data_IF_141796721062
#
_entry.id   IF_141796721062
#
_cell.length_a   1.000
_cell.length_b   1.000
_cell.length_c   1.000
_cell.angle_alpha   90.00
_cell.angle_beta   90.00
_cell.angle_gamma   90.00
#
_symmetry.space_group_name_H-M   'P 1'
#
loop_
_entity.id
_entity.type
_entity.pdbx_description
1 polymer ?
#
# COMPACT_ATOMS: atom_id res chain seq x y z
N UNK A 1 -5.26 20.63 49.24
CA UNK A 1 -4.42 21.59 49.50
C UNK A 1 -4.19 22.94 48.07
N UNK A 2 -4.79 23.75 48.30
CA UNK A 2 -4.92 24.52 47.27
C UNK A 2 -3.36 25.42 46.96
N UNK A 3 -2.68 25.50 46.23
CA UNK A 3 -1.71 25.56 45.59
C UNK A 3 -1.73 26.96 45.31
N UNK A 4 -0.67 27.57 46.25
CA UNK A 4 -0.45 29.30 46.38
C UNK A 4 0.29 29.48 45.20
N UNK A 5 -0.44 30.54 44.08
CA UNK A 5 0.25 31.27 42.95
C UNK A 5 1.03 32.03 43.27
N UNK A 6 2.49 31.70 43.42
CA UNK A 6 3.58 32.95 43.99
C UNK A 6 3.44 33.38 42.08
N UNK A 7 3.21 34.93 42.06
CA UNK A 7 3.37 35.65 41.08
C UNK A 7 4.78 36.27 40.71
N UNK A 8 5.82 35.03 39.49
CA UNK A 8 7.03 35.36 39.61
C UNK A 8 7.00 36.85 38.83
N UNK A 9 7.42 37.93 39.89
CA UNK A 9 7.82 39.10 39.32
C UNK A 9 7.39 39.46 38.18
N UNK A 10 6.36 40.58 38.53
CA UNK A 10 5.59 41.43 37.39
C UNK A 10 6.79 42.13 36.52
N UNK A 11 6.66 42.29 35.62
CA UNK A 11 7.46 42.52 34.24
C UNK A 11 7.60 44.20 34.25
N UNK A 12 8.40 44.95 34.99
CA UNK A 12 8.70 45.88 35.41
C UNK A 12 8.76 46.39 33.60
N UNK A 13 7.95 47.84 32.98
CA UNK A 13 7.78 48.01 31.72
C UNK A 13 9.25 49.00 31.41
N UNK A 14 10.31 49.45 32.25
CA UNK A 14 11.25 50.34 32.12
C UNK A 14 12.51 49.40 31.60
N UNK A 15 12.58 48.03 32.19
CA UNK A 15 13.69 47.47 31.91
C UNK A 15 14.01 46.35 30.73
N UNK A 16 13.32 46.54 29.71
CA UNK A 16 13.76 46.33 28.24
C UNK A 16 14.92 46.27 27.49
N UNK A 17 15.70 46.91 28.10
CA UNK A 17 17.21 46.89 27.35
C UNK A 17 18.28 46.17 28.60
N UNK A 18 17.54 45.75 29.39
CA UNK A 18 18.25 45.57 30.65
C UNK A 18 18.55 43.62 30.36
N UNK A 19 19.75 42.97 30.07
CA UNK A 19 20.85 42.19 29.76
C UNK A 19 19.52 40.89 30.44
N UNK A 20 19.16 41.20 31.16
CA UNK A 20 18.05 40.11 31.85
C UNK A 20 17.24 39.94 30.94
N UNK A 21 16.08 41.06 30.86
CA UNK A 21 14.82 40.71 29.90
C UNK A 21 15.43 40.14 28.53
N UNK A 22 16.73 40.85 27.47
CA UNK A 22 17.16 40.02 26.61
C UNK A 22 16.78 38.64 26.94
N UNK A 23 17.71 38.04 27.48
CA UNK A 23 18.04 36.89 27.80
C UNK A 23 16.95 36.11 28.49
N UNK A 24 16.05 36.25 29.05
CA UNK A 24 14.50 35.86 29.04
C UNK A 24 13.89 35.68 27.88
N UNK A 25 13.77 36.76 26.86
CA UNK A 25 13.45 36.86 26.14
C UNK A 25 13.83 36.11 24.96
N UNK A 26 14.77 36.02 24.88
CA UNK A 26 15.35 35.00 23.78
C UNK A 26 15.51 33.14 24.46
N UNK A 27 15.84 33.25 26.04
CA UNK A 27 14.85 32.05 26.26
C UNK A 27 13.71 31.45 26.19
N UNK A 28 12.30 32.52 26.07
CA UNK A 28 10.96 31.94 25.85
C UNK A 28 11.20 32.06 23.97
N UNK A 29 11.94 32.81 23.53
CA UNK A 29 11.72 32.73 22.01
C UNK A 29 12.30 31.43 21.58
N UNK A 30 13.56 30.68 22.13
CA UNK A 30 14.08 29.38 21.87
C UNK A 30 12.94 28.43 22.21
N UNK A 31 12.19 28.50 23.31
CA UNK A 31 11.44 27.68 24.10
C UNK A 31 10.19 27.34 22.56
N UNK A 32 10.07 27.96 22.30
CA UNK A 32 8.66 28.33 21.23
C UNK A 32 9.35 27.93 19.88
N UNK A 33 10.30 28.48 19.82
CA UNK A 33 10.85 27.42 18.38
C UNK A 33 11.06 26.23 18.35
N UNK A 34 11.75 25.31 19.57
CA UNK A 34 11.78 24.75 20.13
C UNK A 34 9.81 23.51 20.23
N UNK A 35 9.07 24.39 20.22
CA UNK A 35 7.95 23.62 20.28
C UNK A 35 7.06 23.68 19.14
N UNK A 36 7.67 24.61 18.25
CA UNK A 36 6.89 24.92 17.15
C UNK A 36 7.81 23.67 16.03
N UNK A 37 8.95 23.26 15.80
CA UNK A 37 9.82 22.79 15.55
C UNK A 37 9.03 21.12 15.95
N UNK A 38 8.51 21.19 17.14
CA UNK A 38 7.89 18.94 17.25
C UNK A 38 6.61 19.77 16.71
N UNK A 39 6.18 20.90 16.63
CA UNK A 39 4.53 20.72 16.05
C UNK A 39 4.36 20.67 14.68
N UNK A 40 5.09 21.19 14.07
CA UNK A 40 5.43 21.31 12.23
C UNK A 40 5.84 19.88 11.97
N UNK A 41 4.73 19.22 11.80
CA UNK A 41 5.24 17.62 10.72
C UNK A 41 4.90 17.80 9.53
N UNK A 42 6.23 18.60 8.76
CA UNK A 42 6.43 18.62 7.53
C UNK A 42 6.14 17.34 6.67
N UNK A 43 5.09 17.36 5.82
CA UNK A 43 4.70 16.36 5.13
C UNK A 43 6.25 15.66 4.58
N UNK A 44 6.46 14.14 5.12
CA UNK A 44 7.41 13.70 5.21
C UNK A 44 7.58 13.93 2.86
N UNK A 45 8.97 13.68 2.75
CA UNK A 45 8.82 13.35 1.01
C UNK A 45 8.12 12.11 0.41
N UNK A 46 8.58 11.35 1.51
CA UNK A 46 6.65 10.04 1.09
C UNK A 46 5.43 10.73 1.01
N UNK A 47 4.91 11.36 2.20
CA UNK A 47 4.05 11.87 2.28
C UNK A 47 3.65 13.03 0.83
N UNK A 48 4.55 13.71 0.41
CA UNK A 48 4.12 14.55 -0.67
C UNK A 48 4.30 13.87 -1.88
N UNK A 49 5.30 12.54 -1.98
CA UNK A 49 4.91 11.95 -3.37
C UNK A 49 3.67 10.96 -3.61
N UNK A 50 2.96 10.60 -2.20
CA UNK A 50 1.79 10.08 -2.16
C UNK A 50 0.65 11.09 -1.88
N UNK A 51 0.31 12.05 -1.46
CA UNK A 51 -0.39 12.99 -2.22
C UNK A 51 0.01 13.02 -3.34
N UNK A 52 1.27 13.38 -4.46
CA UNK A 52 0.96 13.84 -5.44
C UNK A 52 0.66 12.33 -6.18
N UNK A 53 1.05 11.08 -5.98
CA UNK A 53 0.19 9.98 -6.70
C UNK A 53 -1.09 9.82 -6.33
N UNK A 54 -1.87 10.13 -5.36
CA UNK A 54 -3.19 10.33 -5.10
C UNK A 54 -3.60 11.24 -6.11
N UNK A 55 -3.38 12.12 -6.40
CA UNK A 55 -3.85 13.57 -7.32
C UNK A 55 -3.57 12.85 -8.61
N UNK A 56 -2.34 12.31 -9.14
CA UNK A 56 -2.64 11.88 -10.27
C UNK A 56 -3.67 10.55 -10.70
N UNK A 57 -3.87 9.90 -9.58
CA UNK A 57 -4.94 8.95 -9.91
C UNK A 57 -6.00 9.25 -9.89
N UNK A 58 -6.66 10.10 -9.55
CA UNK A 58 -7.81 11.21 -9.61
C UNK A 58 -7.93 11.92 -11.05
N UNK A 59 -6.83 12.24 -11.36
CA UNK A 59 -6.84 12.47 -12.88
C UNK A 59 -6.99 11.74 -13.83
N UNK A 60 -6.45 10.34 -13.80
CA UNK A 60 -6.61 9.28 -14.75
C UNK A 60 -8.00 8.85 -14.66
N UNK A 61 -8.53 8.85 -13.34
CA UNK A 61 -10.05 8.29 -13.45
C UNK A 61 -11.08 9.23 -14.10
N UNK A 62 -10.51 10.57 -13.79
CA UNK A 62 -11.55 11.39 -14.76
C UNK A 62 -11.34 11.55 -16.15
N UNK A 63 -10.33 11.20 -16.68
CA UNK A 63 -9.81 11.08 -17.90
C UNK A 63 -10.47 9.86 -18.19
N UNK A 64 -10.41 8.77 -18.20
CA UNK A 64 -10.84 7.62 -18.08
C UNK A 64 -12.26 7.32 -18.31
N UNK A 65 -13.20 8.28 -16.73
CA UNK A 65 -14.28 8.38 -16.96
C UNK A 65 -14.99 8.97 -18.33
N UNK A 66 -13.77 10.40 -18.91
CA UNK A 66 -14.98 11.32 -20.04
C UNK A 66 -14.42 10.19 -21.16
N UNK A 67 -13.41 9.40 -21.32
CA UNK A 67 -13.63 8.47 -22.74
C UNK A 67 -14.61 7.51 -22.33
N UNK A 68 -14.47 7.10 -21.28
CA UNK A 68 -15.78 5.69 -21.54
C UNK A 68 -17.18 6.80 -21.87
N UNK A 69 -17.58 8.22 -21.21
CA UNK A 69 -18.99 8.72 -22.06
C UNK A 69 -18.61 9.12 -23.33
N UNK A 70 -17.50 9.30 -23.83
CA UNK A 70 -17.11 10.05 -25.53
C UNK A 70 -17.48 8.43 -26.26
N UNK A 71 -17.03 7.52 -25.65
CA UNK A 71 -17.25 6.64 -26.27
C UNK A 71 -18.49 5.50 -26.50
N UNK A 72 -19.79 5.80 -25.35
CA UNK A 72 -20.62 5.89 -25.12
C UNK A 72 -21.69 6.48 -26.19
N UNK A 73 -21.34 7.82 -26.51
CA UNK A 73 -22.12 8.75 -27.15
C UNK A 73 -21.81 8.11 -28.69
N UNK A 74 -20.49 8.37 -28.99
CA UNK A 74 -20.44 7.55 -30.12
C UNK A 74 -20.91 6.23 -30.64
N UNK A 75 -20.82 5.38 -29.89
CA UNK A 75 -21.99 4.15 -30.06
C UNK A 75 -23.07 4.31 -30.40
N UNK A 76 -24.04 5.31 -29.43
CA UNK A 76 -25.24 5.70 -29.58
C UNK A 76 -25.07 6.21 -31.28
N UNK A 77 -24.13 7.46 -31.35
CA UNK A 77 -24.57 7.63 -32.99
C UNK A 77 -24.15 6.80 -34.12
N UNK A 78 -23.53 6.11 -34.06
CA UNK A 78 -22.87 4.99 -34.71
C UNK A 78 -24.25 3.78 -34.88
N UNK A 79 -25.08 3.63 -33.88
CA UNK A 79 -26.43 2.61 -34.33
C UNK A 79 -27.44 3.28 -34.64
N UNK A 80 -27.55 5.08 -34.36
CA UNK A 80 -28.48 5.87 -35.07
C UNK A 80 -28.30 6.09 -36.62
N UNK A 81 -27.12 5.70 -36.97
CA UNK A 81 -26.44 5.71 -38.83
C UNK A 81 -26.90 4.58 -39.25
N UNK A 82 -26.62 3.50 -38.70
CA UNK A 82 -27.16 1.87 -39.64
C UNK A 82 -28.58 2.06 -39.39
N UNK A 83 -29.37 2.29 -38.53
CA UNK A 83 -30.97 2.86 -38.48
C UNK A 83 -31.45 3.85 -39.57
N UNK A 84 -30.83 4.33 -40.70
CA UNK A 84 -31.12 4.94 -41.59
C UNK A 84 -32.34 4.29 -41.74
N UNK A 85 -33.76 5.31 -41.43
CA UNK A 85 -34.92 5.56 -41.70
C UNK A 85 -35.75 4.41 -40.90
N UNK A 86 -37.23 4.60 -40.08
CA UNK A 86 -37.66 3.53 -39.49
C UNK A 86 -38.65 3.25 -40.32
N UNK A 87 -38.67 2.16 -41.35
CA UNK A 87 -39.43 1.71 -42.37
C UNK A 87 -38.43 0.85 -44.02
N UNK A 88 -36.91 1.06 -43.60
CA UNK A 88 -36.55 0.92 -44.72
C UNK A 88 -35.71 -0.82 -43.97
N UNK A 89 -36.56 -1.48 -45.01
CA UNK A 89 -36.40 -3.03 -45.17
C UNK A 89 -34.86 -3.37 -45.38
N UNK A 90 -33.53 -4.11 -44.64
CA UNK A 90 -32.60 -4.24 -44.99
C UNK A 90 -31.98 -5.12 -46.16
N UNK A 91 -32.34 -4.59 -47.50
CA UNK A 91 -31.71 -5.36 -48.29
C UNK A 91 -30.42 -5.24 -48.82
N UNK A 92 -29.84 -6.19 -48.92
CA UNK A 92 -28.50 -6.44 -49.13
C UNK A 92 -28.32 -6.98 -50.84
N UNK A 93 -28.08 -5.72 -51.31
CA UNK A 93 -27.74 -6.42 -53.32
C UNK A 93 -26.47 -6.98 -53.22
N UNK A 94 -25.94 -8.00 -53.75
CA UNK A 94 -24.59 -8.57 -54.35
C UNK A 94 -24.77 -8.96 -55.35
N UNK A 95 -24.22 -8.14 -56.45
CA UNK A 95 -24.31 -9.11 -57.87
C UNK A 95 -22.99 -10.62 -57.58
N UNK A 96 -23.81 -11.67 -57.34
CA UNK A 96 -22.62 -12.89 -57.87
C UNK A 96 -22.44 -13.25 -59.06
N UNK A 97 -20.69 -13.32 -60.48
CA UNK A 97 -21.02 -13.57 -61.32
C UNK A 97 -20.54 -14.99 -61.15
N UNK A 98 -21.38 -15.74 -61.91
CA UNK A 98 -21.13 -17.17 -61.64
C UNK A 98 -20.91 -17.43 -62.98
N UNK A 99 -19.81 -18.24 -63.59
CA UNK A 99 -19.19 -18.85 -64.42
C UNK A 99 -19.97 -20.19 -64.71
N UNK A 100 -20.00 -20.12 -66.16
CA UNK A 100 -20.71 -21.37 -66.77
C UNK A 100 -21.86 -21.41 -66.58
N UNK A 101 -23.26 -20.08 -66.58
CA UNK A 101 -24.52 -19.99 -66.98
C UNK A 101 -24.52 -19.51 -67.74
N UNK A 102 -26.04 -19.50 -68.79
CA UNK A 102 -26.10 -19.03 -69.87
C UNK A 102 -27.23 -17.91 -70.03
N UNK A 103 -27.58 -17.67 -68.51
CA UNK A 103 -28.79 -16.88 -68.37
C UNK A 103 -28.42 -16.23 -66.90
N UNK A 104 -28.20 -15.24 -66.51
CA UNK A 104 -27.73 -14.41 -65.64
C UNK A 104 -29.08 -14.71 -64.36
N UNK A 105 -28.43 -15.23 -62.98
CA UNK A 105 -29.81 -15.22 -62.01
C UNK A 105 -29.29 -14.47 -61.24
N UNK A 106 -30.42 -13.78 -60.34
CA UNK A 106 -30.31 -12.86 -59.29
C UNK A 106 -30.47 -13.28 -58.05
N UNK A 107 -29.81 -13.74 -56.83
CA UNK A 107 -30.42 -14.24 -56.19
C UNK A 107 -30.83 -13.65 -54.95
N UNK A 108 -31.96 -13.42 -54.38
CA UNK A 108 -32.17 -12.46 -53.22
C UNK A 108 -32.02 -13.23 -51.42
N UNK A 109 -31.79 -12.43 -50.32
CA UNK A 109 -31.28 -13.07 -49.72
C UNK A 109 -31.86 -12.23 -48.68
N UNK A 110 -32.80 -12.47 -47.90
CA UNK A 110 -33.36 -11.64 -46.86
C UNK A 110 -33.45 -12.26 -45.46
N UNK A 111 -32.60 -11.56 -44.63
CA UNK A 111 -32.17 -11.66 -42.99
C UNK A 111 -33.38 -10.89 -42.82
N UNK A 112 -34.03 -11.92 -41.97
CA UNK A 112 -34.90 -11.51 -40.64
C UNK A 112 -34.36 -11.50 -39.33
N UNK A 113 -33.76 -10.81 -38.54
CA UNK A 113 -33.60 -10.83 -37.38
C UNK A 113 -34.78 -11.55 -36.23
N UNK A 114 -34.25 -12.58 -36.19
CA UNK A 114 -34.85 -13.42 -35.16
C UNK A 114 -34.48 -13.05 -33.78
N UNK A 115 -35.30 -12.32 -32.91
CA UNK A 115 -35.17 -11.60 -31.93
C UNK A 115 -35.94 -13.02 -30.98
N UNK A 116 -35.07 -14.01 -30.36
CA UNK A 116 -35.60 -14.41 -28.94
C UNK A 116 -34.31 -15.07 -27.96
N UNK A 117 -34.81 -14.79 -26.82
CA UNK A 117 -33.83 -14.94 -25.59
C UNK A 117 -34.33 -16.62 -25.42
N UNK A 118 -33.54 -17.28 -24.90
CA UNK A 118 -32.80 -18.59 -23.86
C UNK A 118 -31.78 -19.00 -23.84
N UNK A 119 -31.05 -19.30 -23.30
CA UNK A 119 -30.33 -20.36 -22.84
C UNK A 119 -30.67 -21.89 -22.46
N UNK A 120 -30.08 -23.20 -22.08
CA UNK A 120 -28.88 -23.15 -21.82
C UNK A 120 -27.85 -24.63 -22.77
N UNK A 121 -26.68 -24.48 -22.26
CA UNK A 121 -25.32 -25.31 -22.85
C UNK A 121 -25.73 -26.95 -22.22
N UNK A 122 -25.09 -27.50 -22.87
CA UNK A 122 -24.26 -28.41 -22.90
C UNK A 122 -23.17 -28.75 -23.88
N UNK A 123 -21.49 -28.76 -23.43
CA UNK A 123 -20.11 -28.93 -23.90
C UNK A 123 -20.26 -29.37 -25.50
N UNK A 124 -19.22 -28.72 -25.86
CA UNK A 124 -18.02 -29.69 -26.11
C UNK A 124 -16.77 -28.71 -26.72
N UNK A 125 -15.68 -29.23 -27.02
CA UNK A 125 -13.96 -28.31 -26.62
C UNK A 125 -13.18 -27.76 -28.45
N UNK A 126 -13.60 -27.16 -28.17
CA UNK A 126 -11.94 -26.66 -28.94
C UNK A 126 -11.45 -25.21 -29.04
N UNK A 127 -10.16 -25.40 -28.77
CA UNK A 127 -9.44 -24.33 -29.39
C UNK A 127 -9.01 -22.94 -28.77
N UNK A 128 -8.07 -22.80 -27.61
CA UNK A 128 -7.87 -21.47 -27.52
C UNK A 128 -7.47 -20.71 -28.78
N UNK A 129 -7.03 -19.78 -29.03
CA UNK A 129 -6.00 -18.88 -30.44
C UNK A 129 -4.89 -18.33 -29.03
N UNK A 130 -3.57 -18.85 -29.21
CA UNK A 130 -2.77 -17.95 -28.79
C UNK A 130 -2.97 -16.47 -28.83
N UNK A 131 -2.93 -15.85 -27.81
CA UNK A 131 -2.48 -14.27 -27.28
C UNK A 131 -0.80 -14.32 -27.95
N UNK A 132 -0.50 -13.05 -29.03
CA UNK A 132 0.40 -12.10 -28.95
C UNK A 132 1.09 -12.16 -27.88
N UNK A 133 2.56 -11.83 -28.41
CA UNK A 133 3.27 -11.64 -27.07
C UNK A 133 3.46 -10.03 -26.35
N UNK A 134 2.43 -9.79 -25.86
CA UNK A 134 2.51 -8.48 -25.05
C UNK A 134 3.44 -8.81 -24.32
N UNK A 135 4.33 -7.74 -24.65
CA UNK A 135 5.85 -7.37 -24.30
C UNK A 135 5.05 -6.81 -22.58
N UNK A 136 4.90 -7.76 -22.09
CA UNK A 136 4.42 -7.27 -20.28
C UNK A 136 5.97 -6.30 -20.15
N UNK A 137 5.88 -5.09 -19.99
CA UNK A 137 6.77 -4.42 -19.19
C UNK A 137 6.92 -5.06 -17.78
N UNK A 138 7.76 -5.93 -17.54
CA UNK A 138 8.18 -6.55 -16.50
C UNK A 138 8.44 -5.29 -15.29
N UNK A 139 7.18 -5.34 -15.15
CA UNK A 139 7.15 -4.76 -13.39
C UNK A 139 8.08 -5.24 -12.91
N UNK A 140 9.25 -4.98 -12.64
CA UNK A 140 9.95 -5.10 -11.26
C UNK A 140 9.20 -5.72 -10.32
N UNK A 141 9.38 -7.30 -10.55
CA UNK A 141 8.95 -8.33 -9.79
C UNK A 141 9.48 -7.76 -8.27
N UNK A 142 8.92 -7.12 -7.37
CA UNK A 142 9.65 -7.09 -5.98
C UNK A 142 10.20 -9.10 -5.36
N UNK A 143 11.44 -8.57 -5.55
CA UNK A 143 12.64 -9.47 -5.59
C UNK A 143 12.07 -9.89 -3.76
N UNK A 144 11.26 -10.53 -3.38
CA UNK A 144 11.02 -10.94 -1.95
C UNK A 144 11.94 -12.07 -1.84
N UNK A 145 12.83 -12.29 -2.53
CA UNK A 145 14.18 -13.06 -2.12
C UNK A 145 14.90 -12.26 -1.28
N UNK A 146 15.22 -11.34 -2.31
CA UNK A 146 15.86 -10.37 -1.75
C UNK A 146 15.76 -9.84 -0.61
N UNK A 147 14.26 -8.97 -0.33
CA UNK A 147 13.36 -8.55 0.82
C UNK A 147 13.96 -9.74 1.89
N UNK A 148 13.59 -11.05 1.80
CA UNK A 148 13.74 -11.54 2.93
C UNK A 148 15.19 -12.06 3.34
N UNK A 149 16.17 -11.50 2.39
CA UNK A 149 17.58 -11.41 2.69
C UNK A 149 18.27 -10.68 3.76
N UNK A 150 17.29 -9.24 3.01
CA UNK A 150 17.50 -7.74 3.70
C UNK A 150 17.27 -7.78 5.18
N UNK A 151 16.09 -8.26 5.24
CA UNK A 151 14.90 -8.38 6.42
C UNK A 151 16.04 -9.34 7.51
N UNK A 152 16.67 -10.42 7.48
CA UNK A 152 17.27 -11.36 8.13
C UNK A 152 19.04 -10.47 8.62
N UNK A 153 19.36 -9.70 7.61
CA UNK A 153 20.67 -9.24 7.47
C UNK A 153 20.54 -8.11 8.51
N UNK A 154 19.69 -7.66 8.77
CA UNK A 154 19.62 -6.72 9.64
C UNK A 154 19.51 -6.80 11.00
N UNK A 155 18.30 -8.39 10.99
CA UNK A 155 18.40 -9.11 12.92
C UNK A 155 20.00 -9.64 13.34
N UNK A 156 20.55 -9.78 12.04
CA UNK A 156 22.20 -10.37 12.52
C UNK A 156 23.14 -9.24 12.20
N UNK A 157 23.06 -8.21 12.01
CA UNK A 157 24.02 -6.84 12.21
C UNK A 157 23.58 -6.51 13.66
N UNK A 158 22.16 -6.46 13.82
CA UNK A 158 21.77 -6.25 15.44
C UNK A 158 22.52 -7.14 16.34
N UNK A 159 22.52 -8.43 16.35
CA UNK A 159 22.88 -9.69 17.00
C UNK A 159 23.11 -9.23 18.24
N UNK A 160 24.01 -8.61 18.86
CA UNK A 160 24.39 -8.09 19.81
C UNK A 160 23.95 -7.42 20.76
N UNK A 161 23.32 -6.20 20.17
CA UNK A 161 22.38 -5.14 20.89
C UNK A 161 21.06 -5.90 21.63
N UNK A 162 20.41 -6.86 20.24
CA UNK A 162 19.20 -7.20 20.54
C UNK A 162 19.46 -8.43 21.59
N UNK A 163 20.52 -9.33 21.45
CA UNK A 163 20.53 -10.26 22.70
C UNK A 163 20.60 -9.50 23.76
N UNK A 164 21.37 -8.54 23.89
CA UNK A 164 21.08 -7.73 25.39
C UNK A 164 20.07 -7.42 26.14
N UNK A 165 19.44 -6.37 25.00
CA UNK A 165 17.79 -6.26 25.43
C UNK A 165 16.93 -7.62 24.93
N UNK A 166 16.90 -8.27 25.05
CA UNK A 166 16.37 -9.58 25.11
C UNK A 166 15.99 -10.62 26.42
N UNK A 167 17.44 -10.06 27.17
CA UNK A 167 18.26 -11.03 28.08
C UNK A 167 17.57 -10.23 29.17
N UNK A 168 17.27 -8.69 29.22
CA UNK A 168 16.83 -7.68 30.19
C UNK A 168 14.95 -8.39 30.62
N UNK A 169 14.43 -8.74 29.51
CA UNK A 169 12.50 -9.34 29.75
C UNK A 169 12.77 -10.44 29.11
N UNK A 170 13.43 -11.53 28.54
CA UNK A 170 13.44 -12.65 27.67
C UNK A 170 11.86 -13.53 28.11
N UNK A 171 11.34 -14.15 29.09
CA UNK A 171 10.38 -14.78 29.71
C UNK A 171 8.70 -13.48 29.02
N UNK A 172 8.96 -12.09 29.42
CA UNK A 172 7.95 -11.44 29.05
C UNK A 172 8.18 -11.36 27.05
N UNK A 173 8.72 -11.26 26.53
CA UNK A 173 9.17 -11.66 25.35
C UNK A 173 8.81 -12.60 24.75
N UNK A 174 9.24 -14.12 25.27
CA UNK A 174 8.81 -15.09 24.94
C UNK A 174 7.07 -14.82 24.70
N UNK A 175 6.26 -14.65 25.83
CA UNK A 175 4.89 -14.97 25.97
C UNK A 175 4.26 -14.37 25.15
N UNK A 176 4.82 -12.99 24.73
CA UNK A 176 4.36 -12.37 23.65
C UNK A 176 4.29 -12.72 22.24
N UNK A 177 5.32 -13.43 22.28
CA UNK A 177 5.38 -13.94 20.68
C UNK A 177 4.83 -15.37 20.69
N UNK A 178 4.81 -16.06 22.06
CA UNK A 178 3.87 -17.38 21.52
C UNK A 178 2.52 -16.59 21.10
N UNK A 179 2.16 -15.21 21.91
CA UNK A 179 0.61 -15.07 21.81
C UNK A 179 0.49 -14.39 20.24
N UNK A 180 1.22 -13.75 19.69
CA UNK A 180 0.94 -13.49 18.18
C UNK A 180 0.91 -14.56 17.55
N UNK A 181 1.55 -15.43 18.08
CA UNK A 181 1.68 -16.56 16.98
C UNK A 181 3.17 -16.99 16.39
N UNK A 182 4.19 -15.98 16.48
CA UNK A 182 5.73 -16.05 15.84
C UNK A 182 6.42 -17.41 16.30
N UNK A 183 6.62 -17.97 17.37
CA UNK A 183 7.32 -19.16 18.44
C UNK A 183 6.22 -19.64 19.28
N UNK A 184 6.57 -20.95 19.20
CA UNK A 184 5.55 -22.19 19.55
C UNK A 184 6.11 -22.15 21.36
N UNK A 185 4.85 -22.82 22.09
CA UNK A 185 5.42 -22.52 23.48
C UNK A 185 6.53 -23.82 23.88
N UNK A 186 6.76 -24.77 23.28
CA UNK A 186 7.64 -26.04 23.24
C UNK A 186 9.13 -25.28 22.74
N UNK A 187 9.16 -23.93 22.46
CA UNK A 187 10.50 -23.63 22.07
C UNK A 187 11.22 -22.76 22.99
N UNK A 188 12.77 -23.41 22.62
CA UNK A 188 13.75 -22.76 24.34
C UNK A 188 13.49 -21.42 24.29
N UNK A 189 13.46 -21.01 25.46
CA UNK A 189 13.43 -19.61 26.20
C UNK A 189 14.65 -19.10 25.95
N UNK A 190 15.78 -18.39 24.89
CA UNK A 190 16.79 -17.98 24.37
C UNK A 190 16.24 -16.92 22.78
N UNK A 191 17.04 -16.02 23.21
CA UNK A 191 17.12 -15.39 22.08
C UNK A 191 17.52 -16.04 20.97
N UNK A 192 18.33 -16.54 20.66
CA UNK A 192 18.59 -17.27 19.26
C UNK A 192 17.25 -18.44 18.57
N UNK A 193 16.93 -18.86 19.39
CA UNK A 193 15.69 -19.57 19.17
C UNK A 193 14.35 -18.83 18.53
N UNK A 194 14.32 -17.64 19.34
CA UNK A 194 13.15 -17.21 18.75
C UNK A 194 13.50 -16.26 17.22
N UNK A 195 14.74 -15.76 17.35
CA UNK A 195 15.54 -15.55 16.44
C UNK A 195 14.91 -16.52 15.15
N UNK A 196 15.46 -17.73 15.05
CA UNK A 196 15.56 -18.58 14.33
C UNK A 196 14.30 -19.09 14.03
N UNK A 197 13.06 -19.01 14.88
CA UNK A 197 11.71 -19.25 14.61
C UNK A 197 11.20 -18.46 14.01
N UNK A 198 11.44 -17.30 14.32
CA UNK A 198 11.10 -15.88 13.33
C UNK A 198 12.06 -16.36 11.72
N UNK A 199 12.76 -16.13 11.49
CA UNK A 199 13.41 -16.47 10.03
C UNK A 199 12.58 -17.78 9.61
N UNK A 200 12.55 -19.11 10.25
CA UNK A 200 12.19 -19.92 9.83
C UNK A 200 10.68 -20.16 8.99
N UNK A 201 9.82 -19.38 10.01
CA UNK A 201 8.38 -18.84 9.79
C UNK A 201 8.26 -17.80 8.46
N UNK A 202 9.00 -17.05 8.10
CA UNK A 202 9.49 -16.18 7.02
C UNK A 202 9.59 -17.07 6.09
N UNK A 203 10.08 -17.98 6.06
CA UNK A 203 10.68 -18.95 4.71
C UNK A 203 8.82 -18.91 3.89
N UNK A 204 8.28 -19.48 4.76
CA UNK A 204 7.20 -19.58 4.29
C UNK A 204 5.97 -18.65 3.49
N UNK A 205 6.45 -17.07 3.78
CA UNK A 205 5.35 -16.04 3.02
C UNK A 205 5.74 -15.97 1.99
N UNK A 206 4.85 -15.93 1.19
CA UNK A 206 4.67 -15.92 -0.50
C UNK A 206 4.01 -15.03 -0.85
N UNK A 207 4.20 -13.84 -0.05
CA UNK A 207 4.03 -12.44 -0.84
C UNK A 207 4.61 -11.32 -0.13
N UNK A 208 4.77 -10.07 -0.50
CA UNK A 208 5.11 -8.92 0.29
C UNK A 208 4.20 -8.53 1.15
N UNK A 209 2.54 -8.86 1.29
CA UNK A 209 1.92 -8.51 1.98
C UNK A 209 1.80 -9.55 3.65
N UNK A 210 1.93 -10.80 3.07
CA UNK A 210 2.63 -11.72 4.02
C UNK A 210 3.26 -11.87 4.87
N UNK A 211 4.59 -11.16 4.07
CA UNK A 211 6.11 -10.98 4.94
C UNK A 211 5.51 -9.65 5.59
N UNK A 212 5.08 -8.84 5.28
CA UNK A 212 4.35 -7.25 6.08
C UNK A 212 4.68 -7.55 7.36
N UNK A 213 3.10 -8.30 7.27
CA UNK A 213 1.94 -8.76 8.15
C UNK A 213 2.63 -9.58 9.47
N UNK A 214 3.49 -10.83 8.67
CA UNK A 214 4.22 -11.34 9.70
C UNK A 214 5.61 -10.91 10.47
N UNK A 215 6.39 -9.49 9.42
CA UNK A 215 6.90 -8.57 10.20
C UNK A 215 6.69 -7.49 11.42
N UNK A 216 5.32 -7.28 11.30
CA UNK A 216 5.02 -6.27 11.82
C UNK A 216 4.29 -7.00 13.01
N UNK A 217 3.63 -8.28 13.10
CA UNK A 217 3.41 -9.32 14.43
C UNK A 217 4.36 -9.53 15.34
N UNK A 218 5.52 -9.87 15.05
CA UNK A 218 6.49 -9.68 15.76
C UNK A 218 7.20 -8.74 15.94
N UNK A 219 7.10 -7.37 15.52
CA UNK A 219 7.45 -6.20 16.32
C UNK A 219 6.67 -5.43 17.55
N UNK A 220 5.04 -5.41 17.07
CA UNK A 220 4.04 -5.27 17.25
C UNK A 220 4.01 -6.34 19.23
N UNK A 221 5.00 -7.56 18.63
CA UNK A 221 4.71 -8.37 20.16
C UNK A 221 5.94 -8.02 20.85
N UNK A 222 7.28 -7.34 20.54
CA UNK A 222 8.25 -6.77 21.51
C UNK A 222 8.03 -5.51 21.92
N UNK A 223 7.36 -4.69 21.47
CA UNK A 223 6.35 -3.15 21.47
C UNK A 223 5.39 -3.41 22.88
N UNK A 224 4.93 -4.52 23.15
CA UNK A 224 4.11 -4.71 24.20
C UNK A 224 5.10 -4.91 25.54
N UNK A 225 5.97 -5.37 25.34
CA UNK A 225 6.89 -5.75 26.09
C UNK A 225 7.56 -4.20 26.77
N UNK A 226 7.72 -3.21 25.96
CA UNK A 226 7.88 -2.08 26.08
C UNK A 226 9.34 -1.73 26.94
N UNK A 227 9.92 -0.74 27.29
CA UNK A 227 11.82 -0.65 27.41
C UNK A 227 12.23 -0.98 26.44
N UNK A 228 13.59 -1.08 26.98
CA UNK A 228 14.66 -1.39 25.80
C UNK A 228 14.15 -2.31 24.74
N UNK A 229 13.33 -3.10 24.92
CA UNK A 229 12.80 -4.07 23.87
C UNK A 229 12.01 -3.39 22.84
N UNK A 230 10.86 -2.82 23.30
CA UNK A 230 9.91 -1.30 22.37
C UNK A 230 11.22 -0.49 21.64
N UNK A 231 11.99 0.22 22.43
CA UNK A 231 12.77 1.25 21.61
C UNK A 231 13.94 0.26 20.33
N UNK A 232 14.09 -1.19 20.52
CA UNK A 232 14.46 -2.48 19.54
C UNK A 232 13.56 -2.61 18.50
N UNK A 233 12.71 -2.79 19.05
CA UNK A 233 11.58 -3.18 18.01
C UNK A 233 11.17 -1.72 16.87
N UNK A 234 11.29 -0.14 17.42
CA UNK A 234 10.82 1.14 16.71
C UNK A 234 12.55 0.90 15.62
N UNK A 235 13.69 0.30 16.53
CA UNK A 235 14.85 1.00 15.55
C UNK A 235 14.94 -0.48 14.66
N UNK A 236 14.53 -1.95 14.59
CA UNK A 236 14.40 -2.81 13.68
C UNK A 236 13.42 -2.24 12.47
N UNK A 237 12.43 -1.51 13.05
CA UNK A 237 10.80 -1.43 12.08
C UNK A 237 11.72 -0.18 11.09
N UNK A 238 12.57 0.70 11.26
CA UNK A 238 13.11 1.80 10.52
C UNK A 238 14.51 1.12 9.50
N UNK A 239 15.18 0.41 10.43
CA UNK A 239 16.23 -0.36 9.31
C UNK A 239 15.34 -1.24 8.28
N UNK A 240 14.61 -1.89 8.93
CA UNK A 240 13.87 -2.85 7.55
C UNK A 240 12.87 -1.64 6.48
N UNK A 241 12.67 -1.07 7.04
CA UNK A 241 11.58 -0.10 5.87
C UNK A 241 12.89 0.57 5.06
N UNK A 242 14.27 0.98 5.81
CA UNK A 242 15.25 1.91 4.59
C UNK A 242 16.12 0.72 4.16
N UNK A 243 16.00 -1.00 4.56
CA UNK A 243 16.24 -1.82 3.71
C UNK A 243 15.61 -2.62 2.20
N UNK A 244 14.63 -2.30 3.08
CA UNK A 244 13.52 -2.90 1.78
C UNK A 244 13.54 -1.64 0.48
N UNK A 245 14.10 -0.19 0.97
CA UNK A 245 13.38 0.57 -0.31
C UNK A 245 12.37 1.38 -0.34
N UNK A 246 11.63 1.06 0.96
CA UNK A 246 10.15 1.54 0.74
C UNK A 246 8.99 0.35 0.62
N UNK A 247 9.50 -0.74 0.11
CA UNK A 247 8.73 -1.69 -0.68
C UNK A 247 7.91 -2.80 0.50
N UNK A 248 8.24 -2.70 1.63
CA UNK A 248 7.58 -2.93 2.88
C UNK A 248 7.25 -1.78 3.55
N UNK A 249 5.11 -1.82 3.86
CA UNK A 249 4.90 -0.45 3.78
C UNK A 249 4.50 -0.57 5.80
N UNK A 250 5.01 -1.12 6.44
CA UNK A 250 5.03 -1.45 7.75
C UNK A 250 4.00 -0.17 8.65
N UNK A 251 2.61 -0.04 7.94
CA UNK A 251 1.62 1.09 8.44
C UNK A 251 1.29 1.00 10.08
N UNK A 252 2.00 0.04 10.70
CA UNK A 252 1.01 -0.57 12.10
C UNK A 252 1.92 -0.57 13.61
N UNK A 253 3.21 0.39 13.14
CA UNK A 253 3.99 0.68 15.35
C UNK A 253 3.42 1.66 15.54
N UNK A 254 3.25 2.93 14.50
CA UNK A 254 3.46 4.50 15.20
C UNK A 254 2.04 4.54 16.26
N UNK A 255 1.12 3.79 15.78
CA UNK A 255 -0.48 4.16 17.07
C UNK A 255 -0.46 3.68 18.10
N UNK A 256 0.34 2.99 18.89
CA UNK A 256 0.53 2.68 20.52
C UNK A 256 1.33 3.89 21.44
N UNK A 257 2.74 4.39 20.78
CA UNK A 257 3.11 5.06 21.88
C UNK A 257 2.66 6.79 22.57
N UNK A 258 1.16 7.41 21.09
CA UNK A 258 0.80 8.57 21.55
C UNK A 258 -0.09 8.20 22.30
N UNK A 259 -0.69 7.37 22.70
CA UNK A 259 -2.11 7.17 23.60
C UNK A 259 -1.70 6.77 25.18
N UNK A 260 -0.38 7.12 25.59
CA UNK A 260 -0.27 6.69 26.90
C UNK A 260 0.47 7.99 27.69
N UNK A 261 0.31 8.90 27.57
CA UNK A 261 0.66 9.98 28.32
C UNK A 261 -0.25 11.38 28.62
#
# INVERSE_FOLDING_TARGET
EAGEWIVQSVLDGNDLTSKNYQEKYQSYSKTRTWWMDQQIEYPTEREMKLQRYIQSLHQDLQVAHESKVSLQEALVEANKQVYGSPGAVPSLHYSIPLDGVADPKTLFIHRSLRTTLSLPLPGNPVSEPKPMPVVRKRESGIDLVSIKEKVQQVLTNRRVDLSKAFKLCLPSIFDELVQVGIINEDTEKSYEAIIENFIVGMIFMNSSSDLESYCVKFLNGLSKVGGPVALAAETIYEEWTEASEGELLFDCLAKRTKNNL
#
